data_IF_507997583348
#
_entry.id   IF_507997583348
#
_cell.length_a   1.000
_cell.length_b   1.000
_cell.length_c   1.000
_cell.angle_alpha   90.00
_cell.angle_beta   90.00
_cell.angle_gamma   90.00
#
_symmetry.space_group_name_H-M   'P 1'
#
loop_
_entity.id
_entity.type
_entity.pdbx_description
1 polymer ?
#
# COMPACT_ATOMS: atom_id res chain seq x y z
N UNK A 1 -13.33 -17.43 35.15
CA UNK A 1 -13.50 -18.54 34.30
C UNK A 1 -12.62 -19.01 33.50
N UNK A 2 -11.76 -18.41 32.78
CA UNK A 2 -10.53 -18.64 32.06
C UNK A 2 -9.84 -19.26 32.38
N UNK A 3 -9.42 -19.19 34.04
CA UNK A 3 -8.38 -19.64 34.66
C UNK A 3 -8.71 -21.38 35.43
N UNK A 4 -9.94 -21.58 34.90
CA UNK A 4 -10.35 -22.64 35.55
C UNK A 4 -10.09 -23.76 34.13
N UNK A 5 -10.05 -23.17 32.50
CA UNK A 5 -10.05 -23.91 31.52
C UNK A 5 -8.53 -24.88 31.77
N UNK A 6 -8.90 -25.81 30.90
CA UNK A 6 -7.56 -27.28 30.39
C UNK A 6 -7.18 -26.32 29.40
N UNK A 7 -5.89 -26.40 28.62
CA UNK A 7 -5.45 -25.84 27.36
C UNK A 7 -6.38 -26.52 26.12
N UNK A 8 -7.00 -27.69 26.20
CA UNK A 8 -7.62 -27.83 25.06
C UNK A 8 -9.47 -27.53 25.04
N UNK A 9 -9.83 -27.20 26.46
CA UNK A 9 -10.66 -26.21 26.80
C UNK A 9 -10.56 -24.69 26.11
N UNK A 10 -9.21 -24.20 26.57
CA UNK A 10 -8.66 -22.76 25.94
C UNK A 10 -9.05 -23.20 24.22
N UNK A 11 -8.16 -24.01 23.70
CA UNK A 11 -8.23 -24.33 22.21
C UNK A 11 -10.00 -24.41 21.92
N UNK A 12 -10.51 -24.98 22.21
CA UNK A 12 -12.10 -25.07 21.70
C UNK A 12 -12.63 -23.91 21.99
N UNK A 13 -12.36 -22.91 22.98
CA UNK A 13 -13.04 -21.30 23.44
C UNK A 13 -12.53 -20.35 22.28
N UNK A 14 -11.58 -20.48 22.08
CA UNK A 14 -10.80 -20.01 20.49
C UNK A 14 -11.62 -20.10 19.67
N UNK A 15 -11.34 -21.44 19.25
CA UNK A 15 -11.76 -21.89 18.09
C UNK A 15 -13.77 -21.19 17.68
N UNK A 16 -14.41 -21.59 19.04
CA UNK A 16 -15.46 -21.68 18.95
C UNK A 16 -16.08 -19.88 18.90
N UNK A 17 -14.93 -19.29 19.45
CA UNK A 17 -15.26 -17.90 19.32
C UNK A 17 -14.60 -17.26 17.69
N UNK A 18 -13.77 -18.15 17.17
CA UNK A 18 -13.40 -17.89 15.70
C UNK A 18 -14.50 -18.10 14.80
N UNK A 19 -15.17 -18.81 14.84
CA UNK A 19 -16.76 -19.58 14.61
C UNK A 19 -18.04 -18.00 14.45
N UNK A 20 -18.22 -17.85 15.66
CA UNK A 20 -18.86 -16.72 16.08
C UNK A 20 -18.32 -15.38 15.99
N UNK A 21 -17.01 -15.25 15.16
CA UNK A 21 -16.84 -14.23 14.29
C UNK A 21 -17.12 -13.97 12.95
N UNK A 22 -16.94 -15.35 12.12
CA UNK A 22 -17.59 -15.42 10.94
C UNK A 22 -18.57 -15.82 10.49
N UNK A 23 -19.44 -15.92 11.72
CA UNK A 23 -21.13 -16.55 11.18
C UNK A 23 -21.27 -15.14 10.73
N UNK A 24 -22.46 -15.15 9.59
CA UNK A 24 -22.88 -14.36 9.01
C UNK A 24 -24.18 -13.09 9.22
N UNK A 25 -25.35 -14.15 10.57
CA UNK A 25 -26.73 -14.39 11.27
C UNK A 25 -26.51 -12.53 11.61
N UNK A 26 -26.01 -12.30 12.58
CA UNK A 26 -25.86 -11.37 13.51
C UNK A 26 -24.79 -10.82 13.65
N UNK A 27 -24.30 -9.58 13.12
CA UNK A 27 -23.17 -8.52 13.05
C UNK A 27 -22.92 -7.81 14.89
N UNK A 28 -23.43 -8.26 15.62
CA UNK A 28 -23.34 -8.10 17.18
C UNK A 28 -22.72 -8.87 17.75
N UNK A 29 -23.23 -10.34 17.19
CA UNK A 29 -22.63 -11.26 17.46
C UNK A 29 -21.00 -11.95 17.18
N UNK A 30 -20.99 -11.53 15.93
CA UNK A 30 -19.55 -10.99 15.16
C UNK A 30 -18.47 -10.17 15.92
N UNK A 31 -19.06 -8.69 16.05
CA UNK A 31 -18.25 -7.66 16.89
C UNK A 31 -17.85 -8.45 18.44
N UNK A 32 -19.05 -9.24 19.01
CA UNK A 32 -18.62 -9.32 20.45
C UNK A 32 -17.76 -10.48 20.35
N UNK A 33 -17.83 -11.56 19.60
CA UNK A 33 -16.98 -12.70 19.64
C UNK A 33 -15.29 -11.95 19.19
N UNK A 34 -15.39 -11.05 18.71
CA UNK A 34 -13.89 -10.34 18.27
C UNK A 34 -13.29 -9.57 19.34
N UNK A 35 -14.32 -8.95 19.97
CA UNK A 35 -14.33 -8.50 21.74
C UNK A 35 -13.40 -9.69 22.66
N UNK A 36 -14.45 -10.76 22.90
CA UNK A 36 -14.18 -11.93 23.27
C UNK A 36 -12.84 -12.27 23.18
N UNK A 37 -12.30 -12.29 22.10
CA UNK A 37 -11.04 -12.82 21.36
C UNK A 37 -9.56 -12.02 21.84
N UNK A 38 -9.80 -10.78 22.29
CA UNK A 38 -9.45 -9.52 22.64
C UNK A 38 -8.78 -10.48 24.27
N UNK A 39 -9.84 -10.13 24.92
CA UNK A 39 -10.03 -10.87 26.77
C UNK A 39 -9.03 -12.12 26.29
N UNK A 40 -9.47 -12.84 25.72
CA UNK A 40 -8.34 -14.58 25.56
C UNK A 40 -7.46 -14.10 25.66
N UNK A 41 -6.71 -13.03 24.61
CA UNK A 41 -5.22 -13.00 24.45
C UNK A 41 -4.82 -12.23 25.30
N UNK A 42 -5.69 -11.42 26.20
CA UNK A 42 -4.50 -10.88 27.52
C UNK A 42 -4.46 -11.70 28.57
N UNK A 43 -5.74 -12.79 28.64
CA UNK A 43 -5.52 -13.83 29.53
C UNK A 43 -4.02 -14.59 29.45
N UNK A 44 -4.27 -15.53 28.06
CA UNK A 44 -3.43 -15.67 27.78
C UNK A 44 -1.79 -15.04 28.05
N UNK A 45 -1.64 -14.55 27.84
CA UNK A 45 -0.82 -13.60 28.05
C UNK A 45 0.19 -13.32 30.01
N UNK A 46 -0.79 -13.14 30.32
CA UNK A 46 -0.74 -13.03 31.75
C UNK A 46 -0.44 -14.14 32.45
N UNK A 47 -1.10 -15.11 32.15
CA UNK A 47 -0.99 -17.05 32.54
C UNK A 47 0.41 -17.17 31.85
N UNK A 48 1.33 -16.55 30.50
CA UNK A 48 2.69 -16.85 30.40
C UNK A 48 3.55 -16.12 30.86
N UNK A 49 3.79 -14.64 31.47
CA UNK A 49 3.92 -14.53 32.28
C UNK A 49 4.35 -14.86 33.65
N UNK A 50 2.97 -15.41 34.42
CA UNK A 50 3.48 -15.94 35.55
C UNK A 50 3.93 -17.31 35.41
N UNK A 51 3.81 -18.11 34.54
CA UNK A 51 4.66 -19.25 34.25
C UNK A 51 5.98 -19.28 33.67
N UNK A 52 6.31 -18.19 33.04
CA UNK A 52 8.41 -17.76 32.86
C UNK A 52 8.54 -17.30 34.19
N UNK A 53 7.84 -16.12 34.97
CA UNK A 53 8.33 -16.19 36.19
C UNK A 53 8.37 -17.53 37.10
N UNK A 54 7.46 -18.63 37.21
CA UNK A 54 8.02 -19.63 37.94
C UNK A 54 9.00 -20.65 37.21
N UNK A 55 8.76 -20.49 36.02
CA UNK A 55 10.24 -21.45 35.39
C UNK A 55 11.29 -20.97 35.24
N UNK A 56 11.66 -19.73 36.05
CA UNK A 56 12.85 -19.38 35.96
C UNK A 56 14.24 -19.77 36.56
N UNK A 57 14.03 -21.38 37.11
CA UNK A 57 14.72 -22.13 37.50
C UNK A 57 14.94 -23.15 37.40
N UNK A 58 14.35 -23.65 36.11
CA UNK A 58 14.37 -24.64 35.00
C UNK A 58 15.24 -24.48 33.37
N UNK A 59 16.19 -24.71 33.24
CA UNK A 59 16.67 -24.67 31.85
C UNK A 59 16.13 -24.08 30.95
N UNK A 60 17.04 -22.99 30.19
CA UNK A 60 16.69 -21.88 29.12
C UNK A 60 16.65 -22.82 27.84
N UNK A 61 16.20 -24.33 27.57
CA UNK A 61 16.34 -25.02 26.25
C UNK A 61 14.62 -24.72 26.48
N UNK A 62 14.39 -23.59 25.40
CA UNK A 62 12.82 -23.34 25.15
C UNK A 62 12.88 -24.46 23.65
N UNK A 63 11.85 -25.45 24.23
CA UNK A 63 11.11 -26.59 23.08
C UNK A 63 10.16 -25.24 22.33
N UNK A 64 10.43 -23.99 21.34
CA UNK A 64 9.90 -23.65 20.44
C UNK A 64 9.45 -23.91 19.24
N UNK A 65 7.75 -23.55 18.75
CA UNK A 65 7.36 -23.79 17.35
C UNK A 65 8.40 -24.13 16.50
N UNK A 66 8.53 -24.90 15.75
CA UNK A 66 9.06 -25.57 14.57
C UNK A 66 7.90 -24.52 12.99
N UNK A 67 8.41 -23.65 12.63
CA UNK A 67 7.47 -23.55 11.61
C UNK A 67 6.17 -24.32 10.61
N UNK A 68 7.18 -25.54 10.43
CA UNK A 68 6.60 -26.75 9.98
C UNK A 68 5.50 -27.49 11.25
N UNK A 69 5.66 -27.34 12.31
CA UNK A 69 5.17 -27.77 13.42
C UNK A 69 3.50 -27.15 12.83
N UNK A 70 2.66 -28.24 13.25
CA UNK A 70 1.01 -27.79 12.99
C UNK A 70 0.02 -27.22 14.41
N UNK A 71 0.27 -25.93 14.68
CA UNK A 71 -0.31 -25.27 15.93
C UNK A 71 -1.00 -26.30 16.82
N UNK A 72 -2.19 -26.69 16.32
CA UNK A 72 -2.74 -28.25 17.47
C UNK A 72 -2.09 -28.74 18.13
N UNK A 73 -0.85 -29.64 17.17
CA UNK A 73 -0.09 -30.81 18.22
C UNK A 73 0.86 -30.07 19.06
N UNK A 74 0.82 -28.71 19.23
CA UNK A 74 1.85 -28.28 20.43
C UNK A 74 0.70 -27.74 21.43
N UNK A 75 -0.32 -28.19 21.39
CA UNK A 75 -1.32 -27.94 22.58
C UNK A 75 -1.71 -29.27 23.36
N UNK A 76 -0.96 -29.66 24.19
CA UNK A 76 -0.44 -30.52 24.74
C UNK A 76 -1.97 -30.06 26.64
N UNK A 77 -1.84 -31.54 27.61
CA UNK A 77 -2.69 -32.00 28.38
C UNK A 77 -2.18 -30.89 29.18
N UNK A 78 -0.98 -29.78 29.33
CA UNK A 78 -0.53 -28.78 30.71
C UNK A 78 -0.32 -27.45 30.16
N UNK A 79 -0.72 -26.56 30.58
CA UNK A 79 -0.62 -25.26 30.34
C UNK A 79 1.25 -25.15 30.52
N UNK A 80 1.88 -24.73 29.69
CA UNK A 80 3.33 -24.57 29.82
C UNK A 80 3.43 -23.39 29.06
N UNK A 81 4.75 -22.55 28.99
CA UNK A 81 4.79 -21.31 28.06
C UNK A 81 4.71 -21.87 26.53
N UNK A 82 5.24 -22.92 26.00
CA UNK A 82 4.87 -23.76 24.72
C UNK A 82 3.84 -24.01 24.34
N UNK A 83 2.53 -24.22 25.50
CA UNK A 83 1.04 -24.29 24.88
C UNK A 83 0.33 -22.90 24.97
N UNK A 84 0.87 -21.81 25.84
CA UNK A 84 0.51 -20.79 25.88
C UNK A 84 0.59 -19.59 24.43
N UNK A 85 1.66 -20.07 23.84
CA UNK A 85 2.58 -19.79 23.02
C UNK A 85 1.46 -20.37 21.58
N UNK A 86 1.53 -21.42 21.66
CA UNK A 86 0.41 -22.32 20.67
C UNK A 86 -0.83 -21.65 20.61
N UNK A 87 -1.55 -21.86 21.75
CA UNK A 87 -2.69 -20.86 22.05
C UNK A 87 -3.26 -19.42 21.53
N UNK A 88 -2.11 -18.54 21.66
CA UNK A 88 -1.65 -16.97 21.57
C UNK A 88 -1.90 -17.23 19.58
N UNK A 89 -0.83 -17.92 19.19
CA UNK A 89 -0.80 -17.98 17.79
C UNK A 89 -2.18 -18.72 16.59
N UNK A 90 -3.35 -19.74 17.80
CA UNK A 90 -4.27 -20.16 17.13
C UNK A 90 -5.12 -18.94 16.97
N UNK A 91 -5.24 -18.03 18.46
CA UNK A 91 -6.13 -17.33 18.39
C UNK A 91 -5.72 -16.20 17.57
N UNK A 92 -4.29 -16.02 16.58
CA UNK A 92 -4.39 -15.00 15.68
C UNK A 92 -4.14 -15.34 14.89
N UNK A 93 -4.47 -16.60 14.04
CA UNK A 93 -5.06 -17.35 13.40
C UNK A 93 -6.30 -17.58 12.86
N UNK A 94 -7.40 -17.27 14.09
CA UNK A 94 -8.47 -17.11 13.99
C UNK A 94 -8.94 -15.59 14.07
N UNK A 95 -8.36 -14.63 14.55
CA UNK A 95 -8.67 -13.33 14.16
C UNK A 95 -8.23 -13.30 12.45
N UNK A 96 -7.15 -13.50 12.38
CA UNK A 96 -6.95 -13.11 10.84
C UNK A 96 -7.93 -13.81 9.77
N UNK A 97 -8.81 -14.93 10.29
CA UNK A 97 -9.98 -15.27 9.00
C UNK A 97 -10.82 -14.30 8.94
N UNK A 98 -11.25 -13.74 9.96
CA UNK A 98 -12.33 -12.75 10.51
C UNK A 98 -11.38 -11.09 9.80
N UNK A 99 -10.60 -11.08 9.38
CA UNK A 99 -10.11 -9.93 9.16
C UNK A 99 -9.96 -9.65 7.12
N UNK A 100 -10.71 -10.82 6.69
CA UNK A 100 -11.17 -10.68 5.42
C UNK A 100 -12.95 -11.00 5.18
N UNK A 101 -13.87 -10.74 6.75
CA UNK A 101 -14.88 -10.92 6.38
C UNK A 101 -15.70 -10.19 4.94
N UNK A 102 -16.55 -10.22 4.79
CA UNK A 102 -17.46 -9.14 3.86
C UNK A 102 -18.40 -8.06 4.13
N UNK A 103 -18.21 -7.97 5.59
CA UNK A 103 -18.69 -6.93 6.37
C UNK A 103 -17.83 -6.02 7.39
N UNK A 104 -17.82 -4.34 6.34
CA UNK A 104 -16.84 -3.79 6.97
C UNK A 104 -16.43 -3.54 8.26
N UNK A 105 -17.53 -3.49 9.20
CA UNK A 105 -17.55 -3.36 10.90
C UNK A 105 -16.47 -4.07 10.94
N UNK A 106 -17.31 -5.71 10.95
CA UNK A 106 -16.21 -6.81 11.46
C UNK A 106 -14.87 -7.03 10.51
N UNK A 107 -14.80 -6.99 9.88
CA UNK A 107 -13.29 -7.10 9.43
C UNK A 107 -12.35 -6.13 9.78
N UNK A 108 -12.96 -4.25 9.68
CA UNK A 108 -11.77 -3.66 10.36
C UNK A 108 -11.77 -3.72 11.66
N UNK A 109 -12.88 -4.14 12.27
CA UNK A 109 -13.01 -4.09 13.83
C UNK A 109 -11.93 -5.74 14.21
N UNK A 110 -11.86 -6.75 13.31
CA UNK A 110 -11.18 -7.76 13.62
C UNK A 110 -9.50 -7.01 13.44
N UNK A 111 -9.13 -6.79 11.94
CA UNK A 111 -7.71 -5.81 11.81
C UNK A 111 -7.17 -5.10 13.10
N UNK A 112 -8.02 -4.39 13.28
CA UNK A 112 -7.35 -3.28 15.01
C UNK A 112 -7.27 -4.31 15.62
N UNK A 113 -7.66 -5.01 16.42
CA UNK A 113 -8.20 -5.97 17.12
C UNK A 113 -6.72 -7.23 16.74
N UNK A 114 -6.60 -7.21 15.76
CA UNK A 114 -5.21 -8.34 15.24
C UNK A 114 -4.08 -7.34 15.47
N UNK A 115 -3.58 -6.45 14.79
CA UNK A 115 -2.70 -5.91 14.75
C UNK A 115 -2.19 -5.41 16.43
N UNK A 116 -3.28 -4.84 16.89
CA UNK A 116 -2.95 -4.40 19.01
C UNK A 116 -2.73 -5.48 19.24
N UNK A 117 -3.44 -6.31 18.72
CA UNK A 117 -3.20 -7.63 19.94
C UNK A 117 -1.00 -8.03 19.65
N UNK A 118 -0.91 -8.36 18.29
CA UNK A 118 0.64 -7.87 18.05
C UNK A 118 1.79 -6.68 18.90
N UNK A 119 0.59 -6.04 18.61
CA UNK A 119 1.79 -4.78 19.06
C UNK A 119 1.76 -4.77 20.65
N UNK A 120 1.11 -4.68 21.52
CA UNK A 120 0.88 -4.81 23.12
C UNK A 120 1.51 -6.45 23.03
N UNK A 121 1.76 -7.27 22.26
CA UNK A 121 2.43 -8.46 23.26
C UNK A 121 3.56 -8.93 22.16
N UNK A 122 4.10 -8.83 21.07
CA UNK A 122 5.09 -8.92 20.64
C UNK A 122 6.50 -8.87 21.23
N UNK A 123 6.83 -7.71 21.95
CA UNK A 123 7.97 -7.59 22.39
C UNK A 123 8.54 -8.97 23.32
N UNK A 124 7.66 -9.82 23.62
CA UNK A 124 7.66 -10.99 24.93
C UNK A 124 8.04 -12.04 23.71
N UNK A 125 7.71 -12.10 22.85
CA UNK A 125 7.98 -13.60 22.07
C UNK A 125 8.92 -13.63 21.40
N UNK A 126 9.55 -14.74 21.46
CA UNK A 126 10.47 -15.67 21.06
C UNK A 126 10.67 -15.61 19.92
N UNK A 127 11.38 -15.98 18.96
CA UNK A 127 12.47 -15.77 17.68
C UNK A 127 11.37 -16.71 17.03
N UNK A 128 11.22 -18.18 17.62
CA UNK A 128 10.15 -19.25 16.49
C UNK A 128 8.60 -18.67 16.29
N UNK A 129 8.18 -18.21 17.27
CA UNK A 129 7.04 -17.51 17.51
C UNK A 129 7.03 -16.45 16.63
N UNK A 130 7.74 -15.55 16.16
CA UNK A 130 8.11 -14.53 15.56
C UNK A 130 7.98 -14.82 13.96
N UNK A 131 8.40 -15.97 13.92
CA UNK A 131 8.95 -16.54 12.59
C UNK A 131 7.28 -17.11 11.67
N UNK A 132 6.80 -17.67 12.93
CA UNK A 132 5.68 -18.58 12.54
C UNK A 132 4.48 -17.19 12.60
N UNK A 133 4.37 -16.50 13.43
CA UNK A 133 3.52 -15.08 13.13
C UNK A 133 3.94 -14.79 11.98
N UNK A 134 4.72 -14.16 11.52
CA UNK A 134 5.03 -14.02 10.20
C UNK A 134 4.30 -14.14 8.77
N UNK A 135 5.08 -15.70 8.79
CA UNK A 135 4.93 -16.66 8.19
C UNK A 135 3.38 -16.95 7.99
N UNK A 136 2.88 -17.43 8.98
CA UNK A 136 1.21 -18.18 9.07
C UNK A 136 0.47 -17.14 9.27
N UNK A 137 0.81 -16.25 9.62
CA UNK A 137 -0.43 -14.84 10.07
C UNK A 137 -0.64 -13.98 9.39
N UNK A 138 0.69 -12.70 9.31
CA UNK A 138 0.92 -11.97 8.51
C UNK A 138 0.63 -11.52 6.82
N UNK A 139 1.67 -12.07 6.54
CA UNK A 139 1.44 -12.57 5.10
C UNK A 139 0.09 -12.96 4.42
N UNK A 140 -0.43 -14.12 4.94
CA UNK A 140 -1.65 -14.86 4.31
C UNK A 140 -2.45 -13.77 4.84
N UNK A 141 -2.50 -12.94 5.92
CA UNK A 141 -3.54 -11.73 6.21
C UNK A 141 -3.55 -10.99 4.55
N UNK A 142 -1.84 -10.39 4.37
CA UNK A 142 -2.04 -9.66 3.22
C UNK A 142 -2.76 -10.29 1.84
N UNK A 143 -2.31 -11.62 1.61
CA UNK A 143 -2.63 -12.20 0.57
C UNK A 143 -4.57 -12.62 0.61
N UNK A 144 -4.99 -12.48 2.01
CA UNK A 144 -6.49 -13.17 2.15
C UNK A 144 -7.07 -11.60 2.15
N UNK A 145 -6.93 -10.97 2.81
CA UNK A 145 -7.88 -9.05 2.47
C UNK A 145 -7.33 -8.74 1.00
N UNK A 146 -6.65 -8.76 0.08
CA UNK A 146 -6.40 -8.75 -1.65
C UNK A 146 -7.10 -9.68 -2.44
N UNK A 147 -7.33 -10.80 -1.98
CA UNK A 147 -7.96 -12.52 -2.50
C UNK A 147 -9.43 -11.44 -2.49
N UNK A 148 -9.76 -11.37 -0.96
CA UNK A 148 -11.42 -10.80 -0.26
C UNK A 148 -12.25 -9.65 -1.16
N UNK A 149 -11.03 -8.63 -1.06
CA UNK A 149 -11.66 -7.25 -1.91
C UNK A 149 -11.62 -7.48 -3.48
N UNK A 150 -11.02 -8.68 -4.48
CA UNK A 150 -11.12 -8.76 -5.83
C UNK A 150 -11.97 -9.44 -6.21
N UNK A 151 -12.60 -10.35 -5.28
CA UNK A 151 -13.81 -11.48 -5.13
C UNK A 151 -14.99 -10.46 -5.12
N UNK A 152 -15.18 -9.65 -4.20
CA UNK A 152 -15.98 -8.45 -4.03
C UNK A 152 -16.40 -7.74 -5.72
N UNK A 153 -14.90 -7.02 -5.69
CA UNK A 153 -15.27 -6.35 -7.27
C UNK A 153 -15.45 -6.75 -7.91
N UNK A 154 -15.01 -8.21 -7.96
CA UNK A 154 -15.62 -9.17 -9.53
C UNK A 154 -17.42 -9.47 -9.43
N UNK A 155 -17.78 -9.79 -8.43
CA UNK A 155 -19.21 -10.29 -7.52
C UNK A 155 -20.30 -8.70 -7.90
N UNK A 156 -19.68 -7.89 -7.97
CA UNK A 156 -20.65 -6.65 -8.08
C UNK A 156 -20.58 -6.29 -9.66
N UNK A 157 -19.27 -6.24 -10.55
CA UNK A 157 -19.37 -6.24 -11.91
C UNK A 157 -20.34 -7.32 -12.37
N UNK A 158 -20.56 -8.48 -12.15
CA UNK A 158 -21.32 -9.10 -12.59
C UNK A 158 -22.68 -8.98 -11.99
N UNK A 159 -23.06 -8.19 -10.94
CA UNK A 159 -24.41 -8.53 -11.18
C UNK A 159 -24.98 -6.62 -11.47
N UNK A 160 -23.96 -5.99 -11.31
CA UNK A 160 -24.33 -4.63 -12.29
C UNK A 160 -24.72 -4.93 -13.55
N UNK A 161 -23.79 -6.17 -14.58
CA UNK A 161 -24.61 -6.26 -15.63
C UNK A 161 -26.00 -6.95 -15.92
N UNK A 162 -26.25 -7.62 -14.96
CA UNK A 162 -27.79 -8.31 -14.47
C UNK A 162 -28.76 -7.00 -14.58
N UNK A 163 -27.88 -5.92 -13.70
CA UNK A 163 -29.20 -5.40 -13.19
C UNK A 163 -29.78 -3.77 -14.68
N UNK A 164 -28.06 -3.58 -15.30
CA UNK A 164 -28.42 -3.12 -16.63
C UNK A 164 -29.33 -3.39 -17.55
N UNK A 165 -29.19 -4.74 -17.61
CA UNK A 165 -29.74 -5.56 -19.17
C UNK A 165 -31.35 -5.33 -18.84
N UNK A 166 -32.10 -5.33 -17.18
CA UNK A 166 -33.11 -5.50 -16.96
C UNK A 166 -33.73 -3.90 -17.03
N UNK A 167 -32.79 -2.78 -16.54
CA UNK A 167 -33.24 -1.25 -16.70
C UNK A 167 -33.40 -0.87 -18.29
N UNK A 168 -32.88 -1.34 -19.32
CA UNK A 168 -32.99 -0.80 -20.25
C UNK A 168 -34.30 -0.78 -21.02
N UNK A 169 -35.51 -1.55 -20.54
CA UNK A 169 -37.13 -1.64 -20.77
C UNK A 169 -37.66 -0.65 -19.82
N UNK A 170 -37.27 0.15 -18.99
CA UNK A 170 -37.98 1.19 -18.26
C UNK A 170 -37.28 2.33 -17.53
N UNK A 171 -36.68 3.25 -19.11
CA UNK A 171 -36.17 4.75 -18.64
C UNK A 171 -37.52 5.45 -18.70
N UNK A 172 -37.87 5.41 -17.56
CA UNK A 172 -38.61 7.18 -17.51
C UNK A 172 -38.95 7.39 -15.84
N UNK A 173 -38.02 7.44 -15.01
CA UNK A 173 -37.90 8.36 -14.11
C UNK A 173 -36.87 8.76 -13.05
N UNK A 174 -36.13 10.06 -13.46
CA UNK A 174 -34.93 10.25 -12.67
C UNK A 174 -34.83 10.16 -11.34
N UNK A 175 -34.21 9.28 -10.14
CA UNK A 175 -33.17 9.28 -9.75
C UNK A 175 -31.41 8.95 -9.71
N UNK A 176 -30.73 9.80 -9.77
CA UNK A 176 -29.39 9.61 -9.79
C UNK A 176 -28.54 9.47 -8.40
N UNK A 177 -28.85 8.73 -7.99
CA UNK A 177 -28.67 8.07 -6.37
C UNK A 177 -27.34 8.34 -6.36
N UNK A 178 -26.44 9.28 -6.04
CA UNK A 178 -25.22 9.62 -5.63
C UNK A 178 -24.49 8.72 -4.60
N UNK A 179 -23.76 7.79 -5.36
CA UNK A 179 -23.52 6.73 -4.47
C UNK A 179 -22.04 6.86 -4.34
N UNK A 180 -21.58 8.06 -4.65
CA UNK A 180 -20.09 8.61 -5.08
C UNK A 180 -19.36 8.01 -3.65
N UNK A 181 -19.98 8.07 -2.45
CA UNK A 181 -18.50 7.56 -0.93
C UNK A 181 -18.73 6.63 -0.73
N UNK A 182 -19.50 5.26 -1.33
CA UNK A 182 -19.77 4.15 -0.55
C UNK A 182 -19.88 3.07 -1.24
N UNK A 183 -19.09 2.98 -2.48
CA UNK A 183 -18.72 1.73 -3.19
C UNK A 183 -18.17 0.69 -2.53
N UNK A 184 -18.22 -1.24 -2.53
CA UNK A 184 -17.29 -1.61 -1.97
C UNK A 184 -15.60 -1.33 -2.23
N UNK A 185 -15.72 -1.02 -3.49
CA UNK A 185 -14.39 -0.89 -3.42
C UNK A 185 -13.77 0.21 -2.51
N UNK A 186 -14.01 1.39 -2.27
CA UNK A 186 -13.58 2.52 -0.92
C UNK A 186 -13.73 2.04 0.49
N UNK A 187 -14.37 0.73 0.41
CA UNK A 187 -14.67 0.12 2.20
C UNK A 187 -13.61 -1.31 1.90
N UNK A 188 -12.75 -1.54 0.86
CA UNK A 188 -12.01 -2.40 0.92
C UNK A 188 -10.88 -1.79 0.54
N UNK A 189 -10.46 -0.57 0.24
CA UNK A 189 -9.56 0.38 0.18
C UNK A 189 -9.33 0.90 1.81
N UNK A 190 -10.17 1.22 2.08
CA UNK A 190 -9.92 1.59 3.68
C UNK A 190 -9.49 -0.09 4.61
N UNK A 191 -9.97 -1.17 4.05
CA UNK A 191 -9.73 -2.11 4.56
C UNK A 191 -7.96 -2.46 4.29
N UNK A 192 -7.16 -2.53 3.10
CA UNK A 192 -6.01 -2.44 2.70
C UNK A 192 -4.82 -1.31 3.29
N UNK A 193 -5.55 -0.56 3.20
CA UNK A 193 -4.73 0.65 4.10
C UNK A 193 -4.35 0.09 5.32
N UNK A 194 -5.88 -0.65 6.15
CA UNK A 194 -5.52 -0.74 7.50
C UNK A 194 -4.41 -1.61 7.62
N UNK A 195 -4.38 -2.91 6.52
CA UNK A 195 -3.34 -4.18 6.87
C UNK A 195 -2.12 -3.41 6.28
N UNK A 196 -1.64 -2.28 5.64
CA UNK A 196 -0.47 -1.85 4.99
C UNK A 196 0.17 -1.42 6.41
N UNK A 197 -0.45 0.10 6.56
CA UNK A 197 -0.25 0.59 8.17
C UNK A 197 0.16 -0.47 9.43
N UNK A 198 -0.90 -1.45 9.62
CA UNK A 198 -0.48 -2.45 10.87
C UNK A 198 0.42 -3.26 10.33
N UNK A 199 0.98 -3.94 9.35
CA UNK A 199 1.82 -5.01 8.95
C UNK A 199 3.19 -3.89 8.97
N UNK A 200 3.49 -2.98 7.88
CA UNK A 200 4.23 -2.20 8.16
C UNK A 200 5.10 -1.43 9.78
N UNK A 201 3.92 -1.22 10.65
CA UNK A 201 3.98 -0.61 12.23
C UNK A 201 4.77 -1.70 12.75
N UNK A 202 3.90 -3.27 12.40
CA UNK A 202 5.13 -3.92 13.31
C UNK A 202 6.10 -4.23 12.77
N UNK A 203 6.80 -4.37 11.53
CA UNK A 203 8.06 -4.40 11.24
C UNK A 203 8.82 -3.16 11.54
N UNK A 204 8.29 -2.29 11.39
CA UNK A 204 9.24 -0.81 12.32
C UNK A 204 9.40 -1.05 13.74
N UNK A 205 8.05 -1.22 14.71
CA UNK A 205 8.01 -1.80 15.77
C UNK A 205 8.98 -2.57 16.51
N UNK A 206 9.12 -3.95 15.92
CA UNK A 206 9.87 -4.93 16.02
C UNK A 206 10.73 -5.35 15.44
N UNK A 207 11.65 -3.84 14.63
CA UNK A 207 12.62 -4.56 14.07
C UNK A 207 13.89 -5.07 14.52
N UNK A 208 14.31 -4.40 15.78
CA UNK A 208 14.99 -5.16 16.82
C UNK A 208 14.97 -6.86 16.80
N UNK A 209 13.86 -7.33 16.97
CA UNK A 209 13.58 -8.59 17.31
C UNK A 209 14.18 -9.48 15.95
N UNK A 210 12.92 -9.02 14.61
CA UNK A 210 12.99 -9.45 13.96
C UNK A 210 14.03 -9.53 12.55
N UNK A 211 15.29 -8.63 13.10
CA UNK A 211 16.01 -8.94 12.04
C UNK A 211 17.16 -10.20 12.59
N UNK A 212 16.46 -10.70 13.38
CA UNK A 212 17.43 -11.87 14.25
C UNK A 212 16.92 -13.13 13.46
N UNK A 213 15.78 -13.34 12.81
CA UNK A 213 15.41 -14.46 12.20
C UNK A 213 15.99 -14.71 10.88
N UNK A 214 16.22 -16.30 10.63
CA UNK A 214 16.73 -16.39 9.36
C UNK A 214 16.79 -16.01 8.39
N UNK A 215 15.56 -16.43 8.07
CA UNK A 215 14.88 -15.90 7.00
C UNK A 215 14.32 -13.96 7.06
N UNK A 216 14.36 -13.51 7.63
CA UNK A 216 14.49 -11.93 8.15
C UNK A 216 14.33 -11.20 7.08
N UNK A 217 15.53 -11.18 5.65
CA UNK A 217 15.68 -10.25 4.65
C UNK A 217 14.41 -10.91 3.69
N UNK A 218 14.34 -12.02 3.54
CA UNK A 218 13.16 -12.69 2.84
C UNK A 218 12.11 -12.21 2.88
N UNK A 219 11.69 -11.96 4.59
CA UNK A 219 10.12 -11.18 4.68
C UNK A 219 10.22 -9.95 4.11
N UNK A 220 11.25 -9.30 4.76
CA UNK A 220 11.50 -7.88 4.09
C UNK A 220 11.47 -7.52 2.87
N UNK A 221 11.61 -8.56 1.83
CA UNK A 221 11.91 -8.18 0.19
C UNK A 221 10.66 -8.95 -0.09
N UNK A 222 9.71 -9.77 0.82
CA UNK A 222 8.40 -10.24 0.28
C UNK A 222 6.97 -9.01 0.87
N UNK A 223 7.71 -8.65 1.87
CA UNK A 223 6.61 -7.04 2.36
C UNK A 223 7.03 -5.98 1.35
N UNK A 224 7.95 -5.56 1.10
CA UNK A 224 8.35 -4.52 0.02
C UNK A 224 7.67 -4.77 -1.14
N UNK A 225 7.33 -5.97 -1.49
CA UNK A 225 7.03 -6.61 -3.26
C UNK A 225 5.27 -6.51 -3.10
N UNK A 226 4.75 -6.44 -1.58
CA UNK A 226 3.44 -6.85 -1.34
C UNK A 226 3.07 -4.79 -1.71
N UNK A 227 3.91 -4.42 -0.74
CA UNK A 227 3.79 -2.89 -1.41
C UNK A 227 4.34 -1.97 -2.30
N UNK A 228 4.91 -2.36 -3.10
CA UNK A 228 5.34 -2.29 -4.80
C UNK A 228 3.65 -2.89 -5.11
N UNK A 229 3.45 -4.24 -5.25
CA UNK A 229 1.98 -4.51 -6.03
C UNK A 229 0.58 -3.94 -5.23
N UNK A 230 0.70 -3.19 -4.43
CA UNK A 230 -0.36 -2.70 -3.78
C UNK A 230 -0.21 -0.73 -4.40
N UNK A 231 1.11 -0.19 -4.20
CA UNK A 231 1.19 1.24 -4.94
C UNK A 231 0.69 1.28 -6.29
N UNK A 232 1.43 -0.28 -6.97
CA UNK A 232 1.06 0.01 -8.79
C UNK A 232 0.11 -0.74 -9.02
N UNK A 233 -0.95 -1.02 -8.83
CA UNK A 233 -2.08 -2.43 -9.28
C UNK A 233 -3.27 -1.57 -8.30
N UNK A 234 -3.36 -0.75 -7.17
CA UNK A 234 -4.63 -0.71 -6.00
C UNK A 234 -4.90 0.74 -6.70
N UNK A 235 -6.22 1.33 -6.13
CA UNK A 235 -6.63 2.80 -5.93
C UNK A 235 -5.43 3.66 -5.59
N UNK A 236 -5.71 4.90 -5.94
CA UNK A 236 -4.70 6.48 -5.52
C UNK A 236 -4.80 6.14 -3.75
N UNK A 237 -5.80 5.79 -2.84
CA UNK A 237 -5.80 5.74 -1.49
C UNK A 237 -4.90 4.67 -0.96
N UNK A 238 -5.07 3.29 -1.34
CA UNK A 238 -3.90 2.43 -1.61
C UNK A 238 -2.79 2.41 -1.81
N UNK A 239 -2.40 3.35 -2.70
CA UNK A 239 -1.15 3.75 -3.29
C UNK A 239 -0.37 4.67 -2.35
N UNK A 240 -0.89 5.77 -1.54
CA UNK A 240 -0.27 6.52 -0.83
C UNK A 240 -0.21 5.98 0.28
N UNK A 241 -0.89 5.21 1.00
CA UNK A 241 -0.76 3.95 1.98
C UNK A 241 -0.05 3.06 1.77
N UNK A 242 0.62 3.06 0.76
CA UNK A 242 1.87 1.60 0.11
C UNK A 242 2.96 2.33 0.41
N UNK A 243 2.96 4.12 -0.09
CA UNK A 243 4.24 4.61 -0.29
C UNK A 243 4.85 5.21 1.29
N UNK A 244 3.49 5.28 1.96
CA UNK A 244 3.54 6.11 3.45
C UNK A 244 4.12 4.68 4.71
N UNK A 245 4.00 3.79 4.07
CA UNK A 245 4.32 2.16 4.74
C UNK A 245 5.40 1.79 4.66
N UNK A 246 6.44 2.13 3.10
CA UNK A 246 7.49 1.63 2.98
C UNK A 246 8.27 3.30 3.47
N UNK A 247 7.95 4.31 3.21
CA UNK A 247 8.71 5.09 4.55
C UNK A 247 8.88 4.86 6.19
N UNK A 248 7.45 4.14 6.69
CA UNK A 248 7.55 4.09 7.75
C UNK A 248 8.23 3.25 8.37
N UNK A 249 8.90 2.47 7.22
CA UNK A 249 9.77 1.07 7.67
C UNK A 249 11.50 1.56 7.39
N UNK A 250 11.18 2.71 7.32
CA UNK A 250 12.88 3.74 6.62
C UNK A 250 13.02 4.42 8.31
N UNK A 251 11.74 4.72 8.68
CA UNK A 251 12.04 5.41 10.20
C UNK A 251 12.70 5.04 10.90
N UNK A 252 14.20 4.82 10.96
CA UNK A 252 15.08 4.07 12.19
C UNK A 252 15.59 5.46 12.84
N UNK A 253 16.16 5.50 14.07
CA UNK A 253 16.43 6.18 14.93
C UNK A 253 17.86 6.29 14.51
N UNK A 254 18.37 7.27 14.68
CA UNK A 254 20.38 7.29 14.73
C UNK A 254 21.44 6.74 15.82
N UNK A 255 20.47 6.38 16.85
CA UNK A 255 21.06 6.07 18.25
C UNK A 255 21.10 4.88 18.15
N UNK A 256 21.20 3.51 17.41
CA UNK A 256 20.91 2.41 17.46
C UNK A 256 22.17 1.95 17.74
N UNK A 257 22.41 0.41 18.35
CA UNK A 257 23.88 0.05 18.45
C UNK A 257 23.95 -0.38 16.97
N UNK A 258 25.12 -0.39 17.33
CA UNK A 258 26.21 -0.71 16.23
C UNK A 258 25.75 -2.53 15.34
N UNK A 259 25.60 -3.52 16.05
CA UNK A 259 25.52 -4.49 16.15
C UNK A 259 23.99 -4.96 15.00
N UNK A 260 23.36 -3.97 15.09
CA UNK A 260 21.87 -3.50 15.05
C UNK A 260 22.18 -3.02 13.57
N UNK A 261 22.58 -1.89 13.76
CA UNK A 261 22.82 -0.97 12.13
C UNK A 261 23.95 -2.37 10.92
N UNK A 262 24.80 -3.28 11.11
CA UNK A 262 25.15 -4.00 10.47
C UNK A 262 24.24 -4.93 10.13
N UNK A 263 23.43 -5.47 10.58
CA UNK A 263 22.07 -6.46 10.33
C UNK A 263 21.28 -6.14 9.41
N UNK A 264 21.56 -4.52 9.54
CA UNK A 264 20.35 -3.50 8.65
C UNK A 264 20.34 -3.45 7.34
N UNK A 265 22.12 -3.38 8.04
CA UNK A 265 22.52 -2.49 6.00
C UNK A 265 21.77 -2.79 4.52
N UNK A 266 21.96 -4.38 4.94
CA UNK A 266 21.38 -5.04 3.29
C UNK A 266 20.40 -4.65 3.50
N UNK A 267 19.12 -4.39 4.04
CA UNK A 267 17.85 -4.29 4.09
C UNK A 267 17.63 -2.76 3.08
N UNK A 268 18.62 -1.62 3.55
CA UNK A 268 18.46 -0.55 3.20
C UNK A 268 18.79 -0.30 1.57
N UNK A 269 20.00 -1.42 1.32
CA UNK A 269 20.12 -1.79 -0.27
C UNK A 269 18.81 -1.93 -1.08
N UNK A 270 18.51 -3.15 -0.31
CA UNK A 270 17.13 -3.68 -0.61
C UNK A 270 15.83 -3.07 -0.86
N UNK A 271 15.70 -1.88 0.10
CA UNK A 271 14.65 -0.85 -0.09
C UNK A 271 14.87 -0.11 -1.47
N UNK A 272 16.22 0.30 -1.23
CA UNK A 272 16.12 1.43 -2.06
C UNK A 272 16.28 1.16 -3.72
N UNK A 273 16.25 -0.39 -4.28
CA UNK A 273 15.94 -0.91 -5.38
C UNK A 273 14.79 -0.88 -5.58
N UNK A 274 14.03 -1.66 -4.22
CA UNK A 274 12.63 -1.18 -4.26
C UNK A 274 11.48 0.19 -4.70
N UNK A 275 12.50 0.94 -4.25
CA UNK A 275 11.96 2.58 -4.17
C UNK A 275 12.17 2.69 -5.99
N UNK A 276 13.17 2.10 -6.68
CA UNK A 276 13.64 2.61 -7.61
C UNK A 276 12.57 1.90 -8.58
N UNK A 277 12.25 0.55 -8.55
CA UNK A 277 11.44 -0.26 -9.39
C UNK A 277 9.94 -0.06 -9.07
N UNK A 278 9.34 0.96 -8.15
CA UNK A 278 7.95 1.38 -7.59
C UNK A 278 8.35 2.74 -8.35
N UNK A 279 8.98 3.50 -8.51
CA UNK A 279 9.06 5.08 -9.69
C UNK A 279 9.04 4.38 -10.94
N UNK A 280 10.34 3.85 -11.43
CA UNK A 280 9.74 2.99 -12.79
C UNK A 280 8.43 2.77 -13.52
N UNK A 281 7.68 2.07 -12.28
CA UNK A 281 6.45 1.56 -12.69
C UNK A 281 5.60 2.77 -12.24
N UNK A 282 5.63 3.36 -12.00
CA UNK A 282 4.86 5.13 -12.13
C UNK A 282 4.65 5.90 -13.25
N UNK A 283 6.38 6.03 -13.45
CA UNK A 283 6.64 6.73 -14.61
C UNK A 283 6.26 5.82 -16.12
N UNK A 284 6.60 4.60 -16.39
CA UNK A 284 6.38 4.02 -17.36
C UNK A 284 5.20 3.55 -17.80
N UNK A 285 4.11 3.57 -16.62
CA UNK A 285 2.85 2.87 -16.52
C UNK A 285 2.80 1.51 -17.04
N UNK A 286 2.76 0.45 -16.28
CA UNK A 286 2.34 -0.62 -16.65
C UNK A 286 1.34 -0.78 -17.14
N UNK A 287 1.19 -0.57 -18.49
CA UNK A 287 0.30 -0.98 -20.01
C UNK A 287 -0.04 -2.59 -19.08
N UNK A 288 -1.83 -2.50 -18.98
CA UNK A 288 -2.53 -3.76 -18.07
C UNK A 288 -2.69 -4.84 -19.95
N UNK A 289 -1.79 -4.97 -20.94
CA UNK A 289 -1.97 -5.67 -21.93
C UNK A 289 -0.65 -6.91 -21.65
N UNK A 290 -1.41 -7.91 -21.63
CA UNK A 290 -1.21 -9.25 -21.61
C UNK A 290 0.14 -9.85 -20.40
N UNK A 291 -0.93 -10.59 -19.12
CA UNK A 291 -0.60 -11.75 -19.02
C UNK A 291 -0.14 -12.87 -19.73
N UNK A 292 0.82 -13.41 -20.19
CA UNK A 292 0.90 -14.55 -21.54
C UNK A 292 0.56 -15.91 -20.09
N UNK A 293 -0.13 -16.74 -20.59
CA UNK A 293 -1.18 -17.32 -19.64
C UNK A 293 -2.69 -17.39 -19.34
N UNK A 294 -3.65 -17.48 -20.50
CA UNK A 294 -4.62 -17.67 -20.63
C UNK A 294 -5.29 -18.07 -21.95
N UNK A 295 -4.85 -18.38 -22.55
CA UNK A 295 -6.00 -19.32 -24.25
C UNK A 295 -7.31 -19.07 -23.41
N UNK A 296 -8.00 -18.80 -23.83
CA UNK A 296 -9.53 -18.39 -24.13
C UNK A 296 -10.46 -17.39 -24.56
N UNK A 297 -10.49 -17.67 -25.85
CA UNK A 297 -11.60 -16.83 -26.14
C UNK A 297 -11.43 -14.60 -26.51
N UNK A 298 -11.58 -14.87 -27.84
CA UNK A 298 -11.39 -13.02 -28.15
C UNK A 298 -12.75 -12.51 -28.07
N UNK A 299 -12.66 -11.23 -26.68
CA UNK A 299 -13.48 -10.32 -26.68
C UNK A 299 -13.90 -9.58 -28.01
N UNK A 300 -14.81 -9.22 -27.91
CA UNK A 300 -15.65 -8.67 -29.05
C UNK A 300 -15.54 -6.66 -28.92
N UNK A 301 -15.00 -6.47 -29.49
CA UNK A 301 -15.41 -4.82 -29.36
C UNK A 301 -16.31 -3.86 -28.52
N UNK A 302 -16.42 -3.54 -27.36
CA UNK A 302 -17.20 -2.65 -26.57
C UNK A 302 -16.34 -2.59 -25.84
N UNK A 303 -14.96 -1.39 -25.90
CA UNK A 303 -14.40 -1.07 -24.84
C UNK A 303 -15.02 0.57 -24.81
N UNK A 304 -16.32 0.68 -23.97
CA UNK A 304 -16.66 1.97 -23.82
C UNK A 304 -15.59 3.03 -23.94
N UNK A 305 -15.42 4.14 -24.49
CA UNK A 305 -14.33 5.33 -24.12
C UNK A 305 -13.82 5.61 -23.30
N UNK A 306 -14.19 6.05 -21.83
CA UNK A 306 -14.17 6.64 -20.64
C UNK A 306 -13.27 6.33 -19.73
N UNK A 307 -12.46 5.08 -20.11
CA UNK A 307 -11.48 4.30 -18.84
C UNK A 307 -10.42 4.61 -19.20
N UNK A 308 -9.71 5.55 -20.03
CA UNK A 308 -8.49 5.52 -20.27
C UNK A 308 -7.84 6.80 -19.78
N UNK A 309 -8.64 7.41 -18.41
CA UNK A 309 -8.48 8.87 -17.89
C UNK A 309 -8.41 8.63 -16.22
N UNK A 310 -8.37 7.69 -15.71
CA UNK A 310 -8.21 7.81 -14.24
C UNK A 310 -6.71 7.72 -14.35
N UNK A 311 -6.86 9.27 -13.10
CA UNK A 311 -5.23 9.96 -13.01
C UNK A 311 -5.30 8.81 -11.52
N UNK A 312 -3.81 8.07 -11.83
CA UNK A 312 -3.86 7.21 -10.65
C UNK A 312 -2.59 7.41 -9.67
N UNK A 313 -2.43 8.52 -9.68
CA UNK A 313 -1.07 8.53 -8.65
C UNK A 313 -1.20 10.73 -8.61
N UNK A 314 -2.09 10.89 -7.28
CA UNK A 314 -1.54 12.24 -7.15
C UNK A 314 -0.28 13.22 -6.64
N UNK A 315 -0.56 14.28 -6.99
CA UNK A 315 1.16 15.01 -6.26
C UNK A 315 1.24 14.87 -4.98
N UNK A 316 0.26 14.65 -4.17
CA UNK A 316 0.57 14.24 -2.80
C UNK A 316 0.88 12.76 -2.42
N UNK A 317 0.79 12.04 -3.48
CA UNK A 317 1.75 10.52 -3.68
C UNK A 317 2.57 10.43 -4.52
N UNK A 318 3.02 11.40 -5.06
CA UNK A 318 4.52 11.47 -5.89
C UNK A 318 5.53 12.50 -4.82
N UNK A 319 4.85 13.57 -4.31
CA UNK A 319 5.72 13.65 -3.35
C UNK A 319 5.85 13.27 -2.07
N UNK A 320 4.83 12.01 -1.31
CA UNK A 320 5.42 11.33 -0.34
C UNK A 320 6.40 10.59 -1.24
N UNK A 321 6.53 9.83 -2.35
CA UNK A 321 7.34 8.99 -2.66
C UNK A 321 8.73 9.79 -2.78
N UNK A 322 8.91 10.77 -3.47
CA UNK A 322 10.61 11.62 -3.74
C UNK A 322 10.84 11.84 -2.09
N UNK A 323 9.91 11.91 -1.15
CA UNK A 323 10.63 12.29 0.20
C UNK A 323 11.00 11.11 1.30
N UNK A 324 10.25 10.11 0.89
CA UNK A 324 10.55 8.92 1.30
C UNK A 324 12.28 8.26 0.85
N UNK A 325 12.55 9.01 -0.19
CA UNK A 325 14.17 8.35 -0.40
C UNK A 325 14.79 9.67 0.12
N UNK A 326 14.81 10.46 0.49
CA UNK A 326 15.58 11.34 1.11
C UNK A 326 15.88 11.03 2.28
N UNK A 327 15.04 10.15 3.32
CA UNK A 327 15.50 9.56 4.35
C UNK A 327 16.09 8.66 4.01
N UNK A 328 16.24 7.55 3.01
CA UNK A 328 16.58 6.39 3.12
C UNK A 328 17.72 6.33 2.18
N UNK A 329 18.64 7.76 1.82
CA UNK A 329 19.60 8.02 1.24
C UNK A 329 20.81 8.41 2.31
N UNK A 330 19.66 8.94 3.51
CA UNK A 330 21.43 9.00 4.55
C UNK A 330 22.02 7.67 4.90
N UNK A 331 21.08 6.30 5.08
CA UNK A 331 21.75 5.48 5.43
C UNK A 331 22.23 4.38 3.60
N UNK A 332 22.79 4.93 2.73
CA UNK A 332 22.79 4.17 1.32
C UNK A 332 24.11 5.16 0.94
N UNK A 333 24.25 6.42 1.34
CA UNK A 333 24.84 7.85 0.82
C UNK A 333 26.05 6.80 0.26
N UNK A 334 27.07 6.46 1.17
CA UNK A 334 28.69 6.12 1.06
C UNK A 334 28.49 5.10 0.27
N UNK A 335 27.33 4.57 -0.04
CA UNK A 335 27.76 3.26 -1.36
C UNK A 335 27.26 3.39 -2.75
N UNK A 336 26.63 5.12 -2.67
CA UNK A 336 25.87 5.16 -3.93
C UNK A 336 26.97 5.92 -4.63
N UNK A 337 27.36 5.12 -5.49
CA UNK A 337 28.30 5.64 -6.66
C UNK A 337 27.51 6.40 -7.76
N UNK A 338 28.37 6.65 -9.72
CA UNK A 338 27.78 7.34 -10.53
C UNK A 338 26.28 6.77 -11.27
N UNK A 339 26.16 5.49 -11.25
CA UNK A 339 25.16 5.15 -11.53
C UNK A 339 24.42 4.80 -11.02
N UNK A 340 24.06 4.98 -9.65
CA UNK A 340 23.21 4.65 -8.84
C UNK A 340 22.96 6.28 -8.77
N UNK A 341 23.45 7.05 -8.80
CA UNK A 341 23.20 8.50 -9.16
C UNK A 341 21.95 9.30 -10.53
N UNK A 342 22.52 8.08 -11.51
CA UNK A 342 21.93 8.54 -12.86
C UNK A 342 20.59 7.95 -12.82
N UNK A 343 20.70 6.45 -12.12
CA UNK A 343 19.27 5.98 -11.74
C UNK A 343 18.33 6.67 -10.97
N UNK A 344 18.75 7.39 -9.79
CA UNK A 344 18.09 8.22 -9.27
C UNK A 344 17.54 9.54 -9.93
N UNK A 345 18.63 9.88 -10.60
CA UNK A 345 17.91 11.54 -11.59
C UNK A 345 17.00 11.10 -12.59
N UNK A 346 16.91 9.74 -13.10
CA UNK A 346 16.20 9.08 -14.06
C UNK A 346 14.99 9.31 -13.34
N UNK A 347 14.96 8.59 -12.34
CA UNK A 347 13.32 8.41 -11.97
C UNK A 347 12.87 9.49 -11.35
N UNK A 348 13.17 10.44 -10.48
CA UNK A 348 13.32 11.92 -10.07
C UNK A 348 12.81 12.79 -10.86
N UNK A 349 13.52 12.84 -12.41
CA UNK A 349 12.92 13.93 -13.10
C UNK A 349 11.41 12.96 -13.96
N UNK A 350 11.56 11.72 -14.43
CA UNK A 350 10.34 11.15 -14.68
C UNK A 350 8.69 11.02 -13.63
N UNK A 351 9.16 11.64 -12.55
CA UNK A 351 8.23 11.75 -11.61
C UNK A 351 7.61 13.47 -11.60
N UNK A 352 9.17 14.25 -11.97
CA UNK A 352 8.52 15.49 -11.93
C UNK A 352 7.96 16.10 -13.32
N UNK A 353 8.21 15.32 -14.56
CA UNK A 353 7.13 15.05 -15.73
C UNK A 353 5.49 14.64 -15.87
N UNK A 354 5.49 13.75 -14.93
CA UNK A 354 4.47 12.86 -14.48
C UNK A 354 3.07 13.77 -14.79
N UNK A 355 2.58 13.35 -15.91
CA UNK A 355 1.50 14.39 -16.54
C UNK A 355 -0.24 13.70 -16.22
N UNK A 356 -0.22 12.85 -15.62
CA UNK A 356 -1.26 12.23 -15.24
C UNK A 356 -1.65 11.84 -13.70
N UNK A 357 -1.53 13.23 -13.73
CA UNK A 357 -2.03 13.83 -11.84
C UNK A 357 -2.92 14.45 -11.57
N UNK A 358 -4.16 14.51 -10.84
CA UNK A 358 -5.69 14.77 -10.88
C UNK A 358 -5.80 16.00 -10.38
N UNK A 359 -4.56 16.49 -9.15
CA UNK A 359 -4.22 17.83 -8.62
C UNK A 359 -3.36 18.56 -9.39
N UNK A 360 -3.89 19.77 -10.09
CA UNK A 360 -2.83 20.99 -10.47
C UNK A 360 -2.97 21.64 -9.67
N UNK A 361 -1.52 21.98 -8.65
CA UNK A 361 -1.45 23.51 -8.46
C UNK A 361 -0.42 24.25 -9.78
N UNK A 362 -1.04 25.69 -9.93
CA UNK A 362 -0.24 26.32 -10.78
C UNK A 362 1.07 26.70 -9.93
N UNK A 363 2.28 26.56 -10.55
CA UNK A 363 3.64 27.38 -10.12
C UNK A 363 3.79 28.18 -10.93
N UNK A 364 3.10 29.22 -10.95
CA UNK A 364 3.38 30.69 -11.43
C UNK A 364 4.64 31.32 -10.70
N UNK A 365 4.47 31.34 -9.47
CA UNK A 365 4.77 32.34 -8.22
C UNK A 365 6.13 31.41 -7.19
N UNK A 366 5.69 30.19 -7.15
CA UNK A 366 6.46 29.11 -6.24
C UNK A 366 6.37 27.24 -6.79
N UNK A 367 7.17 27.00 -6.72
CA UNK A 367 7.68 25.41 -6.67
C UNK A 367 6.51 24.76 -6.46
N UNK A 368 5.74 23.94 -6.75
CA UNK A 368 5.29 22.84 -6.10
C UNK A 368 5.50 21.83 -5.22
N UNK A 369 4.92 21.73 -4.16
CA UNK A 369 5.44 20.75 -2.76
C UNK A 369 6.16 19.29 -3.55
N UNK A 370 5.79 18.89 -4.91
CA UNK A 370 6.74 18.03 -5.36
C UNK A 370 7.33 18.39 -6.38
N UNK A 371 8.15 19.87 -6.84
CA UNK A 371 8.95 19.90 -6.74
C UNK A 371 9.94 20.71 -5.98
N UNK A 372 9.52 21.39 -5.03
CA UNK A 372 10.40 21.16 -3.68
C UNK A 372 11.26 20.02 -3.45
N UNK A 373 10.21 18.89 -3.22
CA UNK A 373 10.83 17.27 -2.58
C UNK A 373 12.10 17.21 -3.54
N UNK A 374 11.57 17.13 -4.76
CA UNK A 374 12.95 16.91 -5.85
C UNK A 374 14.15 17.68 -5.60
N UNK A 375 14.55 19.05 -5.52
CA UNK A 375 14.83 20.18 -5.83
C UNK A 375 15.65 20.16 -4.10
N UNK A 376 15.28 19.56 -3.13
CA UNK A 376 15.19 19.00 -1.72
C UNK A 376 16.47 17.58 -2.23
N UNK A 377 15.64 16.42 -2.57
CA UNK A 377 16.30 15.39 -2.26
C UNK A 377 17.54 16.06 -3.80
N UNK A 378 18.01 16.31 -4.81
CA UNK A 378 18.70 16.30 -5.79
C UNK A 378 19.71 17.43 -4.34
N UNK A 379 19.81 18.32 -3.87
CA UNK A 379 20.38 18.96 -3.46
C UNK A 379 21.32 18.04 -2.41
N UNK A 380 20.90 17.00 -1.65
CA UNK A 380 21.50 16.12 -0.68
C UNK A 380 22.50 15.28 -1.25
N UNK A 381 22.46 15.47 -2.89
CA UNK A 381 23.39 14.03 -3.26
C UNK A 381 24.79 14.11 -3.25
N UNK A 382 25.63 13.37 -2.87
CA UNK A 382 27.23 13.50 -2.69
C UNK A 382 27.38 13.91 -3.77
N UNK A 383 28.41 14.87 -4.01
CA UNK A 383 28.67 16.07 -5.36
C UNK A 383 30.31 15.21 -4.91
N UNK A 384 30.90 15.04 -4.29
CA UNK A 384 32.60 14.37 -4.08
C UNK A 384 32.40 12.67 -5.19
N UNK A 385 31.47 12.40 -5.60
CA UNK A 385 31.33 10.98 -6.36
C UNK A 385 31.54 11.81 -7.58
N UNK A 386 33.01 11.13 -8.24
CA UNK A 386 33.12 11.64 -9.55
C UNK A 386 32.19 10.90 -10.63
N UNK A 387 31.82 12.25 -11.02
CA UNK A 387 31.16 12.59 -12.22
C UNK A 387 29.56 13.03 -11.57
N UNK A 388 29.34 12.56 -10.58
CA UNK A 388 28.47 12.80 -10.12
C UNK A 388 27.57 14.37 -9.94
N UNK A 389 28.14 15.53 -10.16
CA UNK A 389 28.37 17.02 -10.49
C UNK A 389 27.93 17.53 -11.71
N UNK A 390 28.40 16.82 -12.96
CA UNK A 390 28.18 16.56 -13.84
C UNK A 390 26.80 16.28 -14.61
N UNK A 391 26.38 15.05 -13.62
CA UNK A 391 25.15 14.24 -13.97
C UNK A 391 24.13 15.19 -13.38
N UNK A 392 24.02 15.76 -12.23
CA UNK A 392 23.11 16.71 -11.06
C UNK A 392 22.90 18.03 -12.10
N UNK A 393 24.11 18.77 -12.31
CA UNK A 393 23.76 19.64 -13.34
C UNK A 393 23.33 19.62 -14.87
N UNK A 394 23.45 18.72 -15.80
CA UNK A 394 22.67 18.44 -16.89
C UNK A 394 21.42 17.72 -16.37
N UNK A 395 20.83 17.17 -15.14
CA UNK A 395 19.24 16.96 -15.14
C UNK A 395 18.92 18.38 -14.63
N UNK A 396 19.46 19.21 -13.93
CA UNK A 396 19.02 20.26 -13.25
C UNK A 396 18.66 21.80 -14.71
N UNK A 397 19.55 21.08 -15.45
CA UNK A 397 19.28 22.25 -16.99
C UNK A 397 17.97 21.56 -17.59
N UNK A 398 18.15 20.44 -17.69
CA UNK A 398 17.12 19.58 -18.19
C UNK A 398 15.62 20.13 -17.71
N UNK A 399 15.33 20.06 -16.40
CA UNK A 399 14.41 20.69 -15.85
C UNK A 399 13.80 22.39 -16.07
N UNK A 400 15.07 22.99 -15.96
CA UNK A 400 15.10 24.55 -16.46
C UNK A 400 14.43 24.41 -18.24
N UNK A 401 14.86 23.50 -18.70
CA UNK A 401 13.73 23.70 -20.00
C UNK A 401 12.69 22.83 -20.04
N UNK A 402 11.91 22.39 -18.94
CA UNK A 402 10.91 21.91 -19.47
C UNK A 402 9.58 23.17 -19.32
N UNK A 403 9.87 23.68 -19.05
CA UNK A 403 9.27 24.93 -19.04
C UNK A 403 8.87 25.75 -20.93
N UNK A 404 9.92 25.09 -21.21
CA UNK A 404 9.97 25.47 -22.88
C UNK A 404 9.65 24.59 -23.68
N UNK A 405 9.33 23.32 -23.10
CA UNK A 405 9.56 21.92 -23.94
C UNK A 405 7.71 21.87 -24.65
N UNK A 406 7.56 22.15 -25.35
CA UNK A 406 6.05 21.65 -25.92
C UNK A 406 5.89 20.36 -25.48
N UNK A 407 4.69 19.81 -24.62
CA UNK A 407 4.61 18.52 -24.60
C UNK A 407 3.33 18.55 -25.73
N UNK A 408 3.85 17.59 -26.55
CA UNK A 408 3.00 17.15 -28.05
C UNK A 408 2.25 16.16 -27.62
N UNK A 409 0.96 16.26 -27.07
CA UNK A 409 -0.36 15.42 -26.61
C UNK A 409 -0.65 14.52 -27.83
N UNK A 410 0.25 13.61 -28.20
CA UNK A 410 -0.16 12.46 -29.11
C UNK A 410 -1.56 12.06 -28.50
N UNK A 411 -2.40 12.22 -29.43
CA UNK A 411 -3.78 11.64 -29.67
C UNK A 411 -5.10 12.97 -28.70
N UNK A 412 -5.21 14.04 -29.83
CA UNK A 412 -6.71 15.03 -29.26
C UNK A 412 -6.71 15.47 -30.81
N UNK A 413 -6.19 15.65 -31.75
CA UNK A 413 -6.07 16.53 -33.11
C UNK A 413 -6.01 15.62 -34.10
N UNK A 414 -7.28 14.80 -34.13
CA UNK A 414 -7.54 14.01 -35.67
C UNK A 414 -9.06 13.69 -35.42
N UNK A 415 -10.11 15.09 -35.24
CA UNK A 415 -11.33 14.87 -35.71
C UNK A 415 -12.26 15.78 -36.02
N UNK A 416 -11.61 17.25 -35.96
CA UNK A 416 -12.27 18.56 -36.15
C UNK A 416 -12.41 19.08 -37.86
N UNK A 417 -11.57 18.32 -38.60
CA UNK A 417 -11.59 18.61 -40.29
C UNK A 417 -12.02 18.00 -41.13
N UNK A 418 -13.11 17.06 -40.72
CA UNK A 418 -14.25 16.10 -41.56
C UNK A 418 -15.53 16.19 -41.07
N UNK A 419 -15.38 17.74 -40.15
CA UNK A 419 -17.39 18.10 -40.04
C UNK A 419 -17.57 18.87 -40.11
N UNK A 420 -16.66 19.96 -41.57
CA UNK A 420 -17.33 21.09 -41.86
C UNK A 420 -17.78 21.02 -43.33
N UNK A 421 -17.62 19.60 -44.03
CA UNK A 421 -18.13 19.74 -45.65
C UNK A 421 -19.39 19.66 -45.63
N UNK A 422 -20.45 19.57 -44.68
CA UNK A 422 -22.22 19.82 -45.11
C UNK A 422 -22.70 20.25 -44.19
N UNK A 423 -22.88 21.89 -44.28
CA UNK A 423 -23.97 22.47 -44.19
C UNK A 423 -24.64 23.47 -44.86
N UNK A 424 -25.58 24.02 -45.54
CA UNK A 424 -25.85 25.20 -46.40
C UNK A 424 -25.91 26.79 -45.19
N UNK A 425 -25.70 27.85 -45.73
CA UNK A 425 -25.89 28.78 -44.86
C UNK A 425 -26.99 29.43 -44.53
N UNK A 426 -27.13 29.48 -43.14
CA UNK A 426 -28.77 30.54 -42.94
C UNK A 426 -28.24 32.06 -42.72
N UNK A 427 -29.60 33.24 -43.21
CA UNK A 427 -29.21 34.72 -43.12
C UNK A 427 -28.50 35.19 -41.78
N UNK A 428 -27.91 36.31 -42.24
CA UNK A 428 -27.52 37.31 -41.38
C UNK A 428 -28.29 38.06 -41.15
N UNK A 429 -28.24 38.50 -39.82
CA UNK A 429 -28.31 39.94 -39.09
C UNK A 429 -27.09 41.15 -38.40
N UNK A 430 -27.54 42.50 -38.39
CA UNK A 430 -26.56 43.37 -39.11
C UNK A 430 -25.72 43.31 -37.85
N UNK A 431 -24.26 43.97 -38.18
CA UNK A 431 -23.10 44.58 -37.75
C UNK A 431 -23.34 45.04 -36.60
N UNK A 432 -22.45 44.79 -35.61
CA UNK A 432 -22.32 45.78 -34.64
C UNK A 432 -20.26 45.83 -34.49
N UNK A 433 -19.78 47.01 -34.70
CA UNK A 433 -18.22 47.11 -34.58
C UNK A 433 -17.30 46.80 -33.02
N UNK A 434 -16.66 46.08 -32.81
CA UNK A 434 -16.16 45.87 -31.73
C UNK A 434 -14.95 44.65 -31.83
N UNK A 435 -13.30 45.94 -31.80
CA UNK A 435 -12.28 45.62 -31.42
C UNK A 435 -11.90 43.89 -31.48
N UNK A 436 -11.14 43.48 -32.46
CA UNK A 436 -10.22 42.45 -32.23
C UNK A 436 -9.43 42.07 -31.04
N UNK A 437 -9.15 40.94 -30.04
CA UNK A 437 -8.29 40.67 -29.55
C UNK A 437 -7.96 39.18 -29.40
N UNK A 438 -7.35 38.42 -30.13
CA UNK A 438 -7.39 37.13 -30.35
C UNK A 438 -6.94 36.14 -29.25
N UNK A 439 -7.99 35.31 -28.74
CA UNK A 439 -7.48 35.21 -27.17
C UNK A 439 -7.23 33.08 -27.86
N UNK A 440 -5.70 33.44 -27.92
CA UNK A 440 -5.41 31.88 -28.01
C UNK A 440 -5.16 31.10 -26.57
N UNK A 441 -6.10 30.24 -26.62
CA UNK A 441 -5.81 29.33 -25.48
C UNK A 441 -4.59 28.79 -25.38
N UNK A 442 -3.71 28.77 -24.30
CA UNK A 442 -2.29 28.06 -24.26
C UNK A 442 -2.99 27.26 -23.32
N UNK A 443 -2.63 26.15 -23.74
CA UNK A 443 -2.53 24.86 -22.89
C UNK A 443 -1.29 24.11 -21.90
N UNK A 444 -2.00 24.26 -21.03
CA UNK A 444 -1.28 24.11 -19.54
C UNK A 444 0.13 23.11 -19.58
N UNK A 445 1.24 23.98 -19.17
CA UNK A 445 2.75 23.13 -18.87
C UNK A 445 2.77 23.38 -17.45
N UNK A 446 3.58 23.10 -16.49
CA UNK A 446 4.18 23.36 -14.73
C UNK A 446 5.43 24.09 -15.28
N UNK A 447 5.29 25.29 -14.48
CA UNK A 447 6.31 26.09 -14.36
C UNK A 447 7.57 26.27 -13.30
N UNK A 448 8.45 26.02 -13.49
CA UNK A 448 9.81 25.40 -12.34
C UNK A 448 10.65 27.07 -12.09
N UNK A 449 9.67 27.98 -11.52
CA UNK A 449 10.15 29.14 -11.14
C UNK A 449 11.02 28.92 -9.68
N UNK A 450 12.19 29.82 -10.23
CA UNK A 450 13.45 29.32 -9.10
C UNK A 450 13.34 31.44 -9.03
N UNK A 451 12.62 31.86 -7.95
CA UNK A 451 12.85 32.84 -6.79
C UNK A 451 13.90 32.84 -5.76
N UNK A 452 14.92 32.75 -5.85
CA UNK A 452 16.14 33.03 -4.49
C UNK A 452 15.87 34.88 -4.14
N UNK A 453 15.40 35.47 -3.26
CA UNK A 453 15.74 36.62 -2.65
C UNK A 453 16.75 36.03 -1.07
#
# INVERSE_FOLDING_TARGET
>A
FLALLSPECLRQCIDTLGAFGLQMDDLNISLTAVGLLWNVSDFIQTKRAELEKNNSQASKHEDTPNIDEEIDQMIGSTLTVRTTNALWLLLLLQLSKICSDPRPEVRNGANQTLFRTIDMNGAVLGINTWNTCIWKVLFPLLDSVNLASSRALKAMQQHGTEMEKINLQQESRGFMVHHSRNTVDKQWDETKVLVLNGVSGIFKNFLSILVNLENFPQAWDLLLSHLRDSCLHSSHEVAIASIKALHTMIQFPNDSDQSLSEKISPLWQTTWIMWEKIGLGIITGFDNTHLPGSTGTIPTDTATPNDQNVSRFSQDTLTAYISSFTDLYKFISTNFKLDETKRLLKVARGILVYSKSPSYRPDQDYPTPLQESILDLVSKIDLNVKGAPAAVLNDLADYITLAFKKFDHLSQQMNYEEAEAHSQPPPLPPKNEGSSSSSKSFSTVTFIAFSKT
#
